data_IF_815534365368
#
_entry.id   IF_815534365368
#
_cell.length_a   1.000
_cell.length_b   1.000
_cell.length_c   1.000
_cell.angle_alpha   90.00
_cell.angle_beta   90.00
_cell.angle_gamma   90.00
#
_symmetry.space_group_name_H-M   'P 1'
#
loop_
_entity.id
_entity.type
_entity.pdbx_description
1 polymer ?
#
# COMPACT_ATOMS: atom_id res chain seq x y z
N UNK A 1 24.84 -57.35 3.17
CA UNK A 1 23.71 -56.46 4.08
C UNK A 1 25.06 -55.62 5.27
N UNK A 2 25.30 -54.52 4.66
CA UNK A 2 26.03 -53.52 5.05
C UNK A 2 25.69 -52.38 4.87
N UNK A 3 24.69 -51.75 3.96
CA UNK A 3 24.19 -50.47 3.68
C UNK A 3 23.69 -49.75 4.30
N UNK A 4 23.28 -50.36 5.70
CA UNK A 4 22.13 -49.13 5.96
C UNK A 4 22.45 -48.63 7.17
N UNK A 5 23.81 -49.18 7.73
CA UNK A 5 24.06 -48.08 8.64
C UNK A 5 24.51 -46.80 8.49
N UNK A 6 25.73 -46.99 7.35
CA UNK A 6 25.63 -45.74 7.03
C UNK A 6 25.40 -44.00 7.12
N UNK A 7 24.00 -44.26 6.57
CA UNK A 7 23.40 -43.46 6.59
C UNK A 7 22.85 -42.64 7.91
N UNK A 8 22.79 -43.78 8.82
CA UNK A 8 21.96 -43.33 10.26
C UNK A 8 23.50 -42.42 11.06
N UNK A 9 24.34 -43.13 10.93
CA UNK A 9 25.92 -42.30 11.60
C UNK A 9 26.40 -41.12 10.18
N UNK A 10 26.13 -40.56 9.33
CA UNK A 10 25.95 -40.02 9.06
C UNK A 10 25.31 -38.56 9.39
N UNK A 11 23.86 -39.26 9.46
CA UNK A 11 22.56 -37.97 9.83
C UNK A 11 23.23 -37.51 11.42
N UNK A 12 23.59 -38.57 12.15
CA UNK A 12 23.87 -37.84 13.19
C UNK A 12 25.33 -36.94 13.07
N UNK A 13 25.91 -37.40 12.57
CA UNK A 13 27.19 -36.16 12.65
C UNK A 13 26.49 -34.71 12.06
N UNK A 14 25.77 -35.10 10.95
CA UNK A 14 25.40 -33.47 10.23
C UNK A 14 24.49 -33.28 11.09
N UNK A 15 23.67 -33.48 12.46
CA UNK A 15 22.65 -33.14 13.12
C UNK A 15 23.57 -32.19 14.18
N UNK A 16 24.55 -33.24 14.47
CA UNK A 16 25.55 -32.73 15.56
C UNK A 16 26.69 -31.47 15.00
N UNK A 17 26.32 -31.05 13.68
CA UNK A 17 27.04 -29.84 13.45
C UNK A 17 25.88 -28.82 12.85
N UNK A 18 24.83 -28.93 12.54
CA UNK A 18 23.77 -28.31 12.13
C UNK A 18 23.06 -27.71 13.84
N UNK A 19 22.95 -28.80 14.10
CA UNK A 19 22.19 -28.60 15.89
C UNK A 19 22.76 -27.19 16.86
N UNK A 20 24.14 -26.85 16.45
CA UNK A 20 24.67 -25.91 17.03
C UNK A 20 24.18 -24.35 15.88
N UNK A 21 24.29 -24.29 15.16
CA UNK A 21 23.74 -23.08 14.27
C UNK A 21 22.06 -22.79 13.64
N UNK A 22 21.36 -24.24 13.94
CA UNK A 22 20.02 -24.24 13.63
C UNK A 22 18.99 -25.07 14.61
N UNK A 23 19.04 -24.76 15.82
CA UNK A 23 18.39 -25.37 16.82
C UNK A 23 17.38 -26.01 16.49
N UNK A 24 16.42 -25.08 16.23
CA UNK A 24 14.57 -25.52 16.18
C UNK A 24 14.34 -25.96 14.60
N UNK A 25 15.22 -26.49 13.78
CA UNK A 25 15.21 -26.53 12.56
C UNK A 25 15.80 -27.88 12.19
N UNK A 26 17.05 -27.87 13.35
CA UNK A 26 18.11 -28.97 12.75
C UNK A 26 17.61 -30.67 12.84
N UNK A 27 16.33 -30.83 13.20
CA UNK A 27 16.15 -32.43 12.23
C UNK A 27 15.79 -32.16 11.13
N UNK A 28 14.42 -31.35 10.81
CA UNK A 28 14.14 -30.95 9.71
C UNK A 28 15.19 -30.98 8.55
N UNK A 29 15.97 -30.05 8.76
CA UNK A 29 17.32 -29.52 7.83
C UNK A 29 18.00 -31.12 8.01
N UNK A 30 18.11 -32.33 8.75
CA UNK A 30 18.71 -33.08 8.66
C UNK A 30 18.05 -34.56 8.02
N UNK A 31 17.29 -34.40 7.78
CA UNK A 31 16.22 -35.20 7.25
C UNK A 31 15.98 -34.87 5.52
N UNK A 32 16.06 -33.17 5.42
CA UNK A 32 15.86 -33.01 3.80
C UNK A 32 17.29 -33.27 3.30
N UNK A 33 18.34 -33.09 4.26
CA UNK A 33 20.00 -33.35 3.84
C UNK A 33 20.21 -34.85 3.21
N UNK A 34 19.28 -35.59 4.31
CA UNK A 34 19.67 -37.18 4.02
C UNK A 34 18.86 -37.99 2.78
N UNK A 35 18.40 -36.96 2.10
CA UNK A 35 17.75 -37.27 1.27
C UNK A 35 19.17 -37.35 -0.12
N UNK A 36 19.68 -36.70 0.11
CA UNK A 36 21.23 -36.62 -0.78
C UNK A 36 22.06 -38.06 -0.48
N UNK A 37 22.24 -38.57 -1.95
CA UNK A 37 23.09 -39.43 -1.84
C UNK A 37 24.40 -39.46 -1.04
N UNK A 38 24.80 -40.69 -0.82
CA UNK A 38 26.08 -40.53 0.22
C UNK A 38 27.02 -40.03 0.09
N UNK A 39 27.40 -39.84 -1.09
CA UNK A 39 29.01 -39.77 -1.78
C UNK A 39 28.85 -37.61 -1.22
N UNK A 40 27.55 -37.42 -1.47
CA UNK A 40 27.52 -36.25 -1.17
C UNK A 40 27.11 -35.63 -0.41
N UNK A 41 26.59 -36.41 0.66
CA UNK A 41 26.77 -36.15 2.48
C UNK A 41 27.84 -36.22 3.41
N UNK A 42 28.76 -37.23 2.44
CA UNK A 42 30.42 -37.89 3.06
C UNK A 42 31.03 -36.01 2.51
N UNK A 43 31.23 -35.78 1.12
CA UNK A 43 31.81 -34.55 0.82
C UNK A 43 31.06 -33.22 2.00
N UNK A 44 29.78 -33.32 2.15
CA UNK A 44 29.59 -31.76 3.17
C UNK A 44 30.02 -32.06 4.51
N UNK A 45 30.22 -33.23 5.20
CA UNK A 45 30.86 -33.60 6.50
C UNK A 45 32.62 -33.37 6.42
N UNK A 46 33.04 -33.04 5.16
CA UNK A 46 34.78 -33.11 5.33
C UNK A 46 34.60 -31.69 4.02
N UNK A 47 33.51 -31.07 3.69
CA UNK A 47 33.57 -29.49 3.46
C UNK A 47 32.65 -28.82 4.32
N UNK A 48 33.25 -27.88 4.83
CA UNK A 48 32.34 -27.16 5.94
C UNK A 48 31.94 -25.74 5.13
N UNK A 49 31.98 -25.56 3.83
CA UNK A 49 31.04 -24.28 3.17
C UNK A 49 29.96 -25.07 2.31
N UNK A 50 30.31 -25.62 1.75
CA UNK A 50 29.64 -27.08 1.25
C UNK A 50 28.34 -27.38 1.92
N UNK A 51 28.61 -27.79 3.35
CA UNK A 51 27.55 -27.54 4.31
C UNK A 51 27.00 -26.72 4.49
N UNK A 52 27.32 -25.75 5.04
CA UNK A 52 26.56 -24.33 4.87
C UNK A 52 25.66 -23.78 3.84
N UNK A 53 26.30 -24.20 2.46
CA UNK A 53 25.68 -23.83 1.60
C UNK A 53 24.32 -24.55 1.61
N UNK A 54 24.39 -26.16 1.48
CA UNK A 54 23.35 -26.68 1.46
C UNK A 54 22.47 -26.85 2.56
N UNK A 55 22.63 -26.46 3.98
CA UNK A 55 21.75 -26.35 5.08
C UNK A 55 21.20 -24.68 4.31
N UNK A 56 21.70 -23.97 3.92
CA UNK A 56 21.19 -22.71 3.55
C UNK A 56 19.98 -23.31 2.69
N UNK A 57 20.54 -23.71 1.37
CA UNK A 57 19.35 -24.60 0.74
C UNK A 57 18.06 -24.80 1.39
N UNK A 58 18.73 -26.38 1.96
CA UNK A 58 17.58 -26.30 2.63
C UNK A 58 16.46 -25.73 3.46
N UNK A 59 17.13 -24.83 4.00
CA UNK A 59 16.22 -23.71 5.12
C UNK A 59 15.51 -22.51 4.06
N UNK A 60 15.98 -22.38 2.81
CA UNK A 60 15.21 -21.67 1.98
C UNK A 60 14.08 -22.89 1.89
N UNK A 61 14.35 -23.61 1.43
CA UNK A 61 13.19 -24.96 0.70
C UNK A 61 12.28 -25.25 2.09
N UNK A 62 12.78 -24.78 3.16
CA UNK A 62 12.11 -25.24 4.71
C UNK A 62 11.09 -23.83 4.73
N UNK A 63 11.70 -22.61 4.10
CA UNK A 63 10.73 -21.43 4.59
C UNK A 63 9.66 -21.68 3.62
N UNK A 64 9.98 -21.83 2.25
CA UNK A 64 9.02 -22.09 1.17
C UNK A 64 7.78 -22.95 1.02
N UNK A 65 8.26 -23.89 2.06
CA UNK A 65 7.43 -25.17 2.75
C UNK A 65 6.44 -25.24 3.80
N UNK A 66 7.21 -23.89 4.54
CA UNK A 66 6.36 -23.46 6.49
C UNK A 66 5.57 -22.25 5.95
N UNK A 67 5.11 -21.56 4.81
CA UNK A 67 4.02 -20.35 4.52
C UNK A 67 2.99 -20.99 4.86
N UNK A 68 2.20 -20.93 5.85
CA UNK A 68 1.34 -19.73 5.83
C UNK A 68 2.18 -18.97 7.03
N UNK A 69 2.84 -17.37 6.27
CA UNK A 69 2.96 -16.56 7.33
C UNK A 69 4.54 -16.16 7.31
N UNK A 70 5.59 -15.16 7.39
CA UNK A 70 6.71 -13.99 7.39
C UNK A 70 7.73 -14.98 6.94
N UNK A 71 7.95 -13.85 5.66
CA UNK A 71 9.17 -12.83 5.09
C UNK A 71 10.54 -12.72 5.85
N UNK A 72 11.39 -13.43 4.73
CA UNK A 72 12.41 -12.42 4.02
C UNK A 72 13.26 -12.80 3.23
N UNK A 73 13.32 -12.19 1.86
CA UNK A 73 13.94 -11.72 1.04
C UNK A 73 15.29 -12.61 0.32
N UNK A 74 14.97 -11.96 -1.25
CA UNK A 74 15.97 -12.08 -2.51
C UNK A 74 16.44 -13.53 -2.60
N UNK A 75 16.04 -13.60 -4.34
CA UNK A 75 16.13 -12.53 -5.30
C UNK A 75 15.31 -13.12 -6.54
N UNK A 76 14.97 -12.15 -7.18
CA UNK A 76 14.46 -12.45 -8.99
C UNK A 76 14.11 -13.29 -9.55
N UNK A 77 12.79 -13.04 -9.35
CA UNK A 77 11.65 -14.29 -10.66
C UNK A 77 10.49 -13.12 -10.93
N UNK A 78 10.21 -12.78 -11.85
CA UNK A 78 9.31 -12.13 -12.97
C UNK A 78 7.93 -13.23 -12.91
N UNK A 79 7.15 -12.99 -12.06
CA UNK A 79 5.45 -13.46 -11.89
C UNK A 79 5.00 -12.58 -11.17
N UNK A 80 3.59 -12.29 -12.14
CA UNK A 80 2.69 -10.87 -11.02
C UNK A 80 2.02 -12.02 -10.36
N UNK A 81 2.15 -11.56 -9.24
CA UNK A 81 1.49 -11.46 -7.96
C UNK A 81 0.55 -10.45 -8.09
N UNK A 82 -0.87 -10.56 -9.34
CA UNK A 82 -1.49 -9.84 -9.44
C UNK A 82 -1.82 -9.04 -7.89
N UNK A 83 -1.87 -7.29 -8.19
CA UNK A 83 -2.19 -6.74 -6.86
C UNK A 83 -3.74 -7.04 -6.62
N UNK A 84 -4.32 -7.68 -6.99
CA UNK A 84 -5.42 -8.72 -6.65
C UNK A 84 -5.73 -9.20 -5.30
N UNK A 85 -4.37 -10.25 -5.07
CA UNK A 85 -4.38 -10.72 -4.10
C UNK A 85 -4.22 -10.15 -2.37
N UNK A 86 -3.62 -9.19 -2.55
CA UNK A 86 -2.89 -8.23 -1.92
C UNK A 86 -3.89 -7.41 -0.98
N UNK A 87 -5.02 -6.74 -2.05
CA UNK A 87 -6.07 -5.96 -2.03
C UNK A 87 -6.89 -7.39 -1.26
N UNK A 88 -7.29 -7.90 -1.98
CA UNK A 88 -8.67 -8.83 -1.24
C UNK A 88 -8.42 -9.02 0.50
N UNK A 89 -7.16 -9.46 0.72
CA UNK A 89 -6.94 -9.89 2.46
C UNK A 89 -6.89 -8.79 2.97
N UNK A 90 -5.84 -7.69 2.48
CA UNK A 90 -6.03 -6.15 3.38
C UNK A 90 -8.02 -5.62 3.27
N UNK A 91 -8.45 -6.07 2.19
CA UNK A 91 -9.73 -6.10 2.30
C UNK A 91 -10.34 -6.38 3.25
N UNK A 92 -10.75 -7.93 3.73
CA UNK A 92 -10.72 -8.67 4.83
C UNK A 92 -10.76 -8.01 6.04
N UNK A 93 -9.35 -7.49 6.33
CA UNK A 93 -8.61 -6.99 7.72
C UNK A 93 -9.61 -5.92 7.74
N UNK A 94 -9.37 -5.00 6.89
CA UNK A 94 -10.33 -3.45 6.70
C UNK A 94 -11.24 -3.58 7.72
N UNK A 95 -12.07 -4.44 6.09
CA UNK A 95 -13.59 -4.83 6.84
C UNK A 95 -14.17 -5.08 8.17
N UNK A 96 -12.83 -5.97 9.29
CA UNK A 96 -13.65 -6.39 10.42
C UNK A 96 -14.17 -5.21 10.81
N UNK A 97 -12.99 -3.49 10.86
CA UNK A 97 -12.97 -2.80 11.65
C UNK A 97 -14.55 -1.93 11.44
N UNK A 98 -15.50 -2.20 10.78
CA UNK A 98 -16.63 -1.60 10.11
C UNK A 98 -16.75 -0.38 9.96
N UNK A 99 -15.81 -0.25 9.01
CA UNK A 99 -15.29 1.64 8.62
C UNK A 99 -16.63 2.30 7.54
N UNK A 100 -17.51 1.13 6.51
CA UNK A 100 -18.02 1.50 5.66
C UNK A 100 -17.42 2.10 4.98
N UNK A 101 -16.53 2.32 4.72
CA UNK A 101 -15.56 2.65 3.41
C UNK A 101 -13.79 1.63 3.57
N UNK A 102 -14.29 0.33 3.54
CA UNK A 102 -13.13 -0.95 3.75
C UNK A 102 -12.71 -0.51 1.75
N UNK A 103 -13.06 -0.84 1.04
CA UNK A 103 -13.11 -0.30 -0.23
C UNK A 103 -11.89 0.68 -0.69
N UNK A 104 -12.25 1.84 0.09
CA UNK A 104 -11.94 3.50 -0.66
C UNK A 104 -10.41 3.06 0.34
N UNK A 105 -10.56 2.89 1.55
CA UNK A 105 -9.11 3.05 2.54
C UNK A 105 -8.21 1.26 2.01
N UNK A 106 -8.94 0.60 1.89
CA UNK A 106 -7.96 -0.71 1.19
C UNK A 106 -7.04 0.13 0.34
N UNK A 107 -7.96 0.70 -0.90
CA UNK A 107 -7.38 1.04 -2.06
C UNK A 107 -6.35 2.47 -1.90
N UNK A 108 -6.25 3.38 -0.88
CA UNK A 108 -5.26 4.25 -0.20
C UNK A 108 -4.35 3.37 0.59
N UNK A 109 -4.03 2.30 0.74
CA UNK A 109 -3.62 1.69 1.87
C UNK A 109 -2.62 0.70 0.83
N UNK A 110 -2.84 0.73 -0.44
CA UNK A 110 -2.57 -0.28 -1.24
C UNK A 110 -1.70 0.29 -2.23
N UNK A 111 -2.10 1.91 -2.38
CA UNK A 111 -1.13 2.72 -2.86
C UNK A 111 0.01 3.00 -2.34
N UNK A 112 -0.02 2.59 -1.21
CA UNK A 112 1.69 2.55 -0.15
C UNK A 112 2.52 1.74 -0.48
N UNK A 113 3.39 1.89 -0.90
CA UNK A 113 5.11 0.70 -0.64
C UNK A 113 4.52 -0.84 0.10
N UNK A 114 4.69 -2.05 -1.21
CA UNK A 114 3.89 -3.16 -0.28
C UNK A 114 4.80 -3.82 0.46
N UNK A 115 5.95 -3.09 0.95
CA UNK A 115 6.12 -3.19 2.21
C UNK A 115 5.23 -2.68 3.21
N UNK A 116 5.13 -1.61 3.21
CA UNK A 116 4.01 -0.71 4.04
C UNK A 116 2.62 -1.67 4.48
N UNK A 117 2.33 -2.14 3.15
CA UNK A 117 0.77 -3.17 3.16
C UNK A 117 1.23 -4.42 4.13
N UNK A 118 2.44 -5.06 3.80
CA UNK A 118 2.84 -6.37 4.66
C UNK A 118 3.46 -6.16 5.62
N UNK A 119 3.44 -4.93 6.46
CA UNK A 119 4.02 -4.68 8.05
C UNK A 119 2.21 -4.52 8.43
N UNK A 120 1.56 -3.92 7.92
CA UNK A 120 0.03 -3.81 7.95
C UNK A 120 -0.77 -5.09 8.28
N UNK A 121 -0.38 -5.87 7.60
CA UNK A 121 -0.94 -7.18 7.45
C UNK A 121 -0.34 -8.13 8.79
N UNK A 122 0.77 -8.16 9.19
CA UNK A 122 1.51 -8.20 10.01
C UNK A 122 1.34 -7.89 11.59
N UNK A 123 0.97 -6.56 11.72
CA UNK A 123 0.37 -5.40 13.00
C UNK A 123 -1.06 -5.41 12.74
N UNK A 124 -1.85 -5.75 13.66
CA UNK A 124 -3.07 -5.62 13.75
C UNK A 124 -3.38 -3.95 14.10
N UNK A 125 -2.43 -3.58 15.23
CA UNK A 125 -2.14 -2.74 15.93
C UNK A 125 -2.11 -1.12 14.87
N UNK A 126 -1.25 -1.46 14.20
CA UNK A 126 -0.39 -0.81 13.15
C UNK A 126 -1.58 -0.45 11.81
N UNK A 127 -1.80 -1.86 11.56
CA UNK A 127 -3.58 -1.86 10.72
C UNK A 127 -4.44 -0.55 11.33
N UNK A 128 -4.63 -1.00 12.00
CA UNK A 128 -6.01 0.37 13.24
C UNK A 128 -5.86 1.25 13.17
N UNK A 129 -4.56 1.90 12.71
CA UNK A 129 -3.99 3.24 13.13
C UNK A 129 -4.26 3.69 11.55
N UNK A 130 -3.51 3.31 10.76
CA UNK A 130 -3.53 3.46 9.62
C UNK A 130 -4.36 3.42 8.83
N UNK A 131 -5.69 2.57 9.20
CA UNK A 131 -7.02 2.55 8.85
C UNK A 131 -7.94 3.96 9.75
N UNK A 132 -7.49 4.04 10.45
CA UNK A 132 -7.99 5.37 11.19
C UNK A 132 -7.44 7.08 10.56
N UNK A 133 -6.60 6.61 10.52
CA UNK A 133 -5.71 8.05 9.63
C UNK A 133 -6.70 7.98 7.68
N UNK A 134 -6.43 7.20 7.40
CA UNK A 134 -7.46 6.53 6.25
C UNK A 134 -8.61 7.03 6.38
N UNK A 135 -9.04 6.91 7.16
CA UNK A 135 -10.73 7.21 7.69
C UNK A 135 -10.57 8.71 7.93
N UNK A 136 -9.82 9.20 8.35
CA UNK A 136 -9.79 11.02 8.96
C UNK A 136 -9.18 11.29 7.83
N UNK A 137 -8.48 11.00 6.60
CA UNK A 137 -8.63 11.88 4.98
C UNK A 137 -9.97 11.53 4.75
N UNK A 138 -10.11 10.52 4.60
CA UNK A 138 -11.53 10.45 4.22
C UNK A 138 -12.60 11.45 4.07
N UNK A 139 -12.66 11.65 5.90
CA UNK A 139 -13.70 12.25 6.23
C UNK A 139 -13.21 13.93 5.62
N UNK A 140 -11.97 14.35 6.12
CA UNK A 140 -11.18 15.58 5.58
C UNK A 140 -11.86 15.99 3.70
N UNK A 141 -11.82 15.31 3.25
CA UNK A 141 -12.02 14.61 1.79
C UNK A 141 -13.65 14.86 1.41
N UNK A 142 -14.13 14.61 2.25
CA UNK A 142 -15.41 14.49 2.26
C UNK A 142 -16.01 15.27 2.80
N UNK A 143 -15.85 16.11 3.71
CA UNK A 143 -15.96 17.52 3.86
C UNK A 143 -15.70 18.25 3.52
N UNK A 144 -14.63 18.54 2.57
CA UNK A 144 -14.26 19.16 1.50
C UNK A 144 -15.55 19.35 -0.07
N UNK A 145 -16.09 17.78 0.23
CA UNK A 145 -17.06 17.93 -1.34
C UNK A 145 -18.22 17.37 -0.48
N UNK A 146 -18.59 17.13 -0.05
CA UNK A 146 -20.21 17.62 0.95
C UNK A 146 -20.49 18.41 2.09
N UNK A 147 -19.67 19.51 1.87
CA UNK A 147 -20.19 20.79 2.61
C UNK A 147 -20.47 22.32 1.80
N UNK A 148 -20.47 21.73 0.50
CA UNK A 148 -21.86 22.59 -0.35
C UNK A 148 -22.74 22.35 -0.27
N UNK A 149 -23.55 22.63 1.04
CA UNK A 149 -24.69 22.49 0.73
C UNK A 149 -24.96 23.63 -0.15
N UNK A 150 -26.94 23.79 -0.45
CA UNK A 150 -27.27 24.83 -1.23
C UNK A 150 -26.83 26.21 -0.49
N UNK A 151 -27.16 25.82 0.52
CA UNK A 151 -26.73 27.40 1.25
C UNK A 151 -25.52 28.16 1.12
N UNK A 152 -24.11 27.18 1.19
CA UNK A 152 -22.56 27.59 1.19
C UNK A 152 -22.85 28.22 -0.69
N UNK A 153 -23.20 27.60 -1.48
CA UNK A 153 -23.14 28.15 -2.95
C UNK A 153 -23.66 29.70 -2.78
N UNK A 154 -24.93 29.73 -1.97
CA UNK A 154 -25.68 31.06 -2.38
C UNK A 154 -24.62 32.14 -1.69
N UNK A 155 -24.01 31.72 -0.55
CA UNK A 155 -22.62 32.75 0.24
C UNK A 155 -21.56 32.86 -0.57
N UNK A 156 -21.01 31.51 -1.38
CA UNK A 156 -19.97 31.75 -2.44
C UNK A 156 -20.62 32.84 -3.29
N UNK A 157 -21.67 32.93 -3.89
CA UNK A 157 -22.48 33.88 -4.68
C UNK A 157 -22.50 35.55 -4.61
N UNK A 158 -22.82 35.46 -3.30
CA UNK A 158 -22.77 36.63 -2.43
C UNK A 158 -21.39 37.37 -2.44
N UNK A 159 -20.62 36.29 -1.95
CA UNK A 159 -18.79 36.94 -1.90
C UNK A 159 -18.58 37.30 -3.33
N UNK A 160 -18.71 36.36 -4.27
CA UNK A 160 -17.78 36.12 -5.42
C UNK A 160 -18.40 37.55 -6.34
N UNK A 161 -19.81 37.43 -5.88
CA UNK A 161 -20.59 39.09 -6.32
C UNK A 161 -19.94 40.38 -6.52
N UNK A 162 -19.83 40.66 -4.92
CA UNK A 162 -19.49 41.57 -3.76
C UNK A 162 -17.86 42.48 -4.78
N UNK A 163 -16.45 40.85 -4.80
CA UNK A 163 -15.24 41.12 -5.75
C UNK A 163 -15.59 41.40 -6.55
N UNK A 164 -16.56 40.81 -7.42
CA UNK A 164 -16.73 41.17 -9.39
C UNK A 164 -17.19 42.17 -9.24
N UNK A 165 -18.34 42.98 -8.41
CA UNK A 165 -18.79 44.32 -8.43
C UNK A 165 -17.28 45.03 -8.55
N UNK A 166 -16.61 45.00 -7.63
CA UNK A 166 -15.44 46.04 -6.94
C UNK A 166 -14.58 46.04 -8.29
N UNK A 167 -14.48 45.23 -9.87
CA UNK A 167 -13.74 44.78 -10.64
C UNK A 167 -14.31 45.28 -12.14
N UNK A 168 -15.32 45.10 -12.01
CA UNK A 168 -16.30 45.35 -13.20
C UNK A 168 -18.04 45.70 -12.56
N UNK A 169 -18.67 46.55 -12.57
CA UNK A 169 -19.72 47.08 -11.48
C UNK A 169 -20.95 46.66 -12.84
N UNK A 170 -20.21 46.94 -13.88
CA UNK A 170 -21.18 46.83 -15.69
C UNK A 170 -21.72 45.76 -15.58
N UNK A 171 -21.17 44.85 -15.50
CA UNK A 171 -21.48 43.19 -15.87
C UNK A 171 -21.33 42.03 -14.58
N UNK A 172 -21.36 42.84 -13.39
CA UNK A 172 -21.50 41.98 -11.95
C UNK A 172 -21.82 40.26 -12.05
N UNK A 173 -23.18 41.03 -12.49
CA UNK A 173 -24.55 39.72 -12.16
C UNK A 173 -24.15 39.05 -13.24
N UNK A 174 -23.93 39.27 -14.50
CA UNK A 174 -23.68 37.98 -15.62
C UNK A 174 -22.59 37.63 -15.44
N UNK A 175 -21.33 38.09 -15.42
CA UNK A 175 -19.88 37.75 -14.90
C UNK A 175 -19.84 36.70 -13.56
N UNK A 176 -20.68 37.09 -12.34
CA UNK A 176 -21.06 36.18 -11.58
C UNK A 176 -22.07 34.90 -11.90
N UNK A 177 -22.55 35.21 -12.47
CA UNK A 177 -23.24 34.19 -13.42
C UNK A 177 -22.47 33.19 -13.81
N UNK A 178 -21.56 33.30 -14.51
CA UNK A 178 -21.17 32.52 -15.70
C UNK A 178 -19.74 31.76 -15.00
N UNK A 179 -19.26 32.68 -13.72
CA UNK A 179 -18.46 32.19 -12.63
C UNK A 179 -19.44 31.04 -11.68
N UNK A 180 -20.65 31.27 -11.03
CA UNK A 180 -21.35 30.59 -10.48
C UNK A 180 -21.50 29.14 -11.13
N UNK A 181 -21.60 28.86 -12.49
CA UNK A 181 -21.40 27.83 -13.17
C UNK A 181 -20.12 26.54 -13.28
N UNK A 182 -18.92 27.31 -12.40
CA UNK A 182 -18.19 26.43 -12.50
C UNK A 182 -17.96 25.80 -11.06
N UNK A 183 -17.45 24.54 -11.18
CA UNK A 183 -16.83 23.83 -9.66
C UNK A 183 -16.93 24.88 -8.71
N UNK A 184 -17.38 24.21 -7.08
CA UNK A 184 -17.54 25.29 -6.04
C UNK A 184 -15.89 25.28 -5.65
N UNK A 185 -15.91 24.18 -5.85
CA UNK A 185 -13.74 24.11 -5.71
C UNK A 185 -13.01 24.99 -5.88
N UNK A 186 -13.31 25.45 -7.64
CA UNK A 186 -12.70 26.52 -8.30
C UNK A 186 -12.68 27.98 -7.94
N UNK A 187 -14.53 27.83 -7.25
CA UNK A 187 -15.31 29.28 -6.74
C UNK A 187 -14.26 29.40 -5.38
N UNK A 188 -13.76 28.75 -4.94
CA UNK A 188 -13.29 28.69 -3.11
C UNK A 188 -12.06 29.20 -3.57
N UNK A 189 -10.87 28.86 -4.49
CA UNK A 189 -9.54 29.11 -4.99
C UNK A 189 -9.75 30.43 -5.34
N UNK A 190 -10.62 31.25 -6.53
CA UNK A 190 -10.94 32.54 -6.65
C UNK A 190 -11.21 33.31 -5.96
N UNK A 191 -11.90 33.24 -4.73
CA UNK A 191 -12.10 33.44 -3.68
C UNK A 191 -11.12 33.86 -2.54
N UNK A 192 -9.69 33.09 -2.59
CA UNK A 192 -8.83 32.66 -2.07
C UNK A 192 -7.58 33.76 -2.36
N UNK A 193 -7.67 33.77 -3.88
CA UNK A 193 -6.56 34.01 -4.80
C UNK A 193 -7.29 35.11 -5.07
N UNK A 194 -7.01 36.57 -5.51
CA UNK A 194 -7.73 38.29 -5.82
C UNK A 194 -6.98 37.99 -7.27
N UNK A 195 -5.51 37.30 -7.71
CA UNK A 195 -5.25 37.48 -9.10
C UNK A 195 -6.04 36.79 -9.82
N UNK A 196 -6.25 35.26 -9.31
CA UNK A 196 -7.02 34.66 -10.29
C UNK A 196 -8.43 35.26 -10.44
N UNK A 197 -8.90 35.40 -9.62
CA UNK A 197 -10.66 36.23 -9.80
C UNK A 197 -10.67 37.14 -10.87
N UNK A 198 -9.34 37.81 -11.05
CA UNK A 198 -9.00 39.50 -11.94
C UNK A 198 -9.33 38.81 -13.45
N UNK A 199 -8.37 37.34 -13.42
CA UNK A 199 -7.96 36.44 -15.06
C UNK A 199 -9.70 35.65 -15.01
N UNK A 200 -10.31 35.34 -13.93
CA UNK A 200 -11.29 34.66 -14.45
C UNK A 200 -12.84 35.93 -14.74
N UNK A 201 -12.69 37.06 -14.61
CA UNK A 201 -13.27 38.18 -14.55
C UNK A 201 -13.16 39.01 -15.99
N UNK A 202 -12.02 38.98 -16.37
CA UNK A 202 -11.71 39.01 -17.21
C UNK A 202 -11.92 38.08 -18.62
N UNK A 203 -11.45 37.32 -18.36
CA UNK A 203 -12.13 36.09 -19.54
C UNK A 203 -14.01 36.04 -19.80
N UNK A 204 -14.45 36.04 -18.49
CA UNK A 204 -16.04 35.97 -18.94
C UNK A 204 -16.45 37.06 -19.31
N UNK A 205 -15.54 38.25 -18.95
CA UNK A 205 -15.79 39.89 -19.85
C UNK A 205 -15.87 39.74 -21.31
N UNK A 206 -14.36 39.07 -21.55
CA UNK A 206 -14.15 38.72 -23.28
C UNK A 206 -15.42 38.11 -23.97
N UNK A 207 -15.38 37.30 -22.84
CA UNK A 207 -17.25 36.11 -22.84
C UNK A 207 -18.45 36.91 -23.73
N UNK A 208 -19.04 37.55 -22.86
CA UNK A 208 -19.90 38.61 -22.70
C UNK A 208 -19.42 39.09 -24.22
N UNK A 209 -18.48 40.10 -24.38
CA UNK A 209 -18.24 41.35 -25.56
C UNK A 209 -18.47 40.31 -26.73
N UNK A 210 -18.12 39.23 -27.04
CA UNK A 210 -18.68 37.92 -27.99
C UNK A 210 -19.57 37.38 -28.68
N UNK A 211 -20.81 37.68 -27.38
CA UNK A 211 -21.89 37.03 -27.71
C UNK A 211 -22.92 38.76 -28.34
N UNK A 212 -22.43 39.77 -28.75
CA UNK A 212 -23.58 40.64 -28.83
C UNK A 212 -23.59 40.42 -30.38
#
# INVERSE_FOLDING_TARGET
MEVEGDLETLGEQLYTRIYPKHKDNAGKLTGMLLELPRHVLSQMLQDEALLCAAVEKACRALQLTQEPSRVTSKDDDDVSVSSDSLGEQLFDMVDVYNTGHSQKITGMLLEQHKDAVLSLLSDPKLLEEQVNVALETLKKQKERTDLLDADDTEKLGERLFSLVEEIDPLHANDITGMLLEMEATVLQELLSNPGMLKVAVQKAQAALDTGQ
#
